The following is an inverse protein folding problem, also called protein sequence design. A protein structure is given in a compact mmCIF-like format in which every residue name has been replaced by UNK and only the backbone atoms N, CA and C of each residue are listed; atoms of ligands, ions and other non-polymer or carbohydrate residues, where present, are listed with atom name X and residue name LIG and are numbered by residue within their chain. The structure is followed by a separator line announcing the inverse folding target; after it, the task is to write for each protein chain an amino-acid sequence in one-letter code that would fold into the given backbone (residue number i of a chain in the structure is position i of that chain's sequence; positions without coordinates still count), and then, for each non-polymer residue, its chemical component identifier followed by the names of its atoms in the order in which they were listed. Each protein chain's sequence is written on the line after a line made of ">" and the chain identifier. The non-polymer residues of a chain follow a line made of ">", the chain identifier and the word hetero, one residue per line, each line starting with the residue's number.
data_IF_223324051649
#
_entry.id   IF_223324051649
#
_cell.length_a   1.000
_cell.length_b   1.000
_cell.length_c   1.000
_cell.angle_alpha   90.00
_cell.angle_beta   90.00
_cell.angle_gamma   90.00
#
_symmetry.space_group_name_H-M   'P 1'
#
loop_
_entity.id
_entity.type
_entity.pdbx_description
1 polymer ?
#
# COMPACT_ATOMS: atom_id res chain seq x y z
N UNK A 1 14.14 48.32 24.43
CA UNK A 1 12.81 48.61 24.71
C UNK A 1 11.44 48.18 23.67
N UNK A 2 11.25 46.56 24.04
CA UNK A 2 10.45 46.22 22.27
C UNK A 2 9.11 46.39 22.57
N UNK A 3 8.54 47.55 21.44
CA UNK A 3 7.28 48.12 21.51
C UNK A 3 6.05 46.85 21.92
N UNK A 4 5.33 47.00 22.71
CA UNK A 4 4.32 45.96 22.83
C UNK A 4 3.38 46.03 21.80
N UNK A 5 3.62 46.23 20.48
CA UNK A 5 3.07 45.81 19.07
C UNK A 5 4.31 44.13 18.88
N UNK A 6 5.03 44.71 19.09
CA UNK A 6 6.18 43.44 18.40
C UNK A 6 5.84 42.10 19.21
N UNK A 7 5.45 42.26 20.70
CA UNK A 7 5.21 41.85 21.72
C UNK A 7 3.62 40.82 21.51
N UNK A 8 3.21 41.25 20.56
CA UNK A 8 1.59 40.88 20.54
C UNK A 8 2.01 39.86 19.25
N UNK A 9 2.72 40.54 17.93
CA UNK A 9 3.17 39.67 16.76
C UNK A 9 3.50 38.14 17.64
N UNK A 10 5.10 38.30 17.84
CA UNK A 10 5.45 37.10 18.42
C UNK A 10 4.40 36.13 19.33
N UNK A 11 3.66 36.77 20.19
CA UNK A 11 2.50 35.74 20.88
C UNK A 11 2.06 35.10 19.77
N UNK A 12 1.25 35.40 18.39
CA UNK A 12 0.46 35.04 17.06
C UNK A 12 0.87 34.22 16.61
N UNK A 13 2.34 34.39 16.17
CA UNK A 13 2.89 33.58 15.59
C UNK A 13 3.40 32.65 16.51
N UNK A 14 3.78 32.57 17.53
CA UNK A 14 3.86 30.85 18.40
C UNK A 14 2.64 30.30 18.71
N UNK A 15 1.61 31.26 18.42
CA UNK A 15 0.30 30.02 18.94
C UNK A 15 -0.25 29.81 17.68
N UNK A 16 0.40 30.26 15.91
CA UNK A 16 -0.21 29.61 15.01
C UNK A 16 0.47 28.21 14.81
N UNK A 17 2.72 28.53 14.87
CA UNK A 17 3.01 27.33 15.40
C UNK A 17 2.73 25.96 15.97
N UNK A 18 1.91 26.13 17.15
CA UNK A 18 1.27 25.70 17.76
C UNK A 18 0.36 24.94 17.42
N UNK A 19 -0.75 25.13 16.68
CA UNK A 19 -1.93 24.78 15.92
C UNK A 19 -1.90 23.47 15.42
N UNK A 20 -0.14 23.28 14.77
CA UNK A 20 0.17 22.02 13.61
C UNK A 20 0.15 20.84 14.43
N UNK A 21 0.68 20.67 15.92
CA UNK A 21 0.58 19.37 16.29
C UNK A 21 -0.49 18.81 16.88
N UNK A 22 -1.84 19.80 16.93
CA UNK A 22 -3.12 19.21 17.37
C UNK A 22 -3.34 18.49 16.83
N UNK A 23 -3.44 18.47 14.97
CA UNK A 23 -3.91 17.79 13.75
C UNK A 23 -4.38 16.23 13.76
N UNK A 24 -3.88 15.73 14.96
CA UNK A 24 -3.71 13.80 15.04
C UNK A 24 -4.86 13.42 14.35
N UNK A 25 -5.83 13.73 14.44
CA UNK A 25 -7.20 13.57 13.81
C UNK A 25 -7.75 14.14 12.65
N UNK A 26 -7.20 13.70 11.24
CA UNK A 26 -7.67 13.78 10.14
C UNK A 26 -8.80 12.96 9.80
N UNK A 27 -9.65 12.86 8.56
CA UNK A 27 -10.10 11.70 8.21
C UNK A 27 -9.66 10.55 7.70
N UNK A 28 -8.32 10.51 7.56
CA UNK A 28 -7.55 8.86 7.72
C UNK A 28 -7.96 7.97 8.98
N UNK A 29 -7.78 8.33 10.23
CA UNK A 29 -7.93 7.84 11.73
C UNK A 29 -9.48 8.11 12.14
N UNK A 30 -10.59 8.63 11.27
CA UNK A 30 -11.86 8.18 11.26
C UNK A 30 -12.18 6.82 10.88
N UNK A 31 -11.63 6.57 9.79
CA UNK A 31 -12.03 5.37 8.88
C UNK A 31 -10.85 4.40 9.16
N UNK A 32 -9.69 4.55 9.55
CA UNK A 32 -8.55 3.61 9.53
C UNK A 32 -8.74 2.11 10.05
N UNK A 33 -10.01 1.96 10.85
CA UNK A 33 -10.05 0.61 11.16
C UNK A 33 -10.86 -0.09 9.84
N UNK A 34 -12.12 0.92 9.68
CA UNK A 34 -13.09 -0.17 8.28
C UNK A 34 -12.43 -0.18 6.99
N UNK A 35 -11.26 0.46 7.07
CA UNK A 35 -10.57 0.46 5.70
C UNK A 35 -9.34 -0.08 6.13
N UNK A 36 -8.75 -1.07 7.02
CA UNK A 36 -8.23 -1.75 7.42
C UNK A 36 -8.53 -3.26 7.32
N UNK A 37 -9.81 -3.16 7.80
CA UNK A 37 -11.25 -4.56 7.59
C UNK A 37 -11.38 -4.72 5.99
N UNK A 38 -11.70 -3.91 5.58
CA UNK A 38 -12.20 -4.14 3.85
C UNK A 38 -10.33 -4.19 3.03
N UNK A 39 -9.90 -3.86 3.19
CA UNK A 39 -8.42 -4.31 3.20
C UNK A 39 -8.08 -5.84 3.34
N UNK A 40 -8.34 -6.27 4.20
CA UNK A 40 -8.17 -7.44 4.94
C UNK A 40 -8.92 -8.76 4.51
N UNK A 41 -10.42 -8.03 4.06
CA UNK A 41 -11.60 -8.81 3.30
C UNK A 41 -11.02 -9.11 1.83
N UNK A 42 -10.36 -8.57 1.03
CA UNK A 42 -9.60 -7.78 -0.22
C UNK A 42 -9.03 -8.90 -0.17
N UNK A 43 -8.04 -8.99 0.97
CA UNK A 43 -6.92 -9.90 0.40
C UNK A 43 -6.43 -11.56 1.02
N UNK A 44 -8.40 -11.70 1.59
CA UNK A 44 -8.32 -13.15 2.26
C UNK A 44 -9.01 -13.63 1.09
N UNK A 45 -8.29 -14.66 0.57
CA UNK A 45 -8.93 -16.18 -0.47
C UNK A 45 -9.74 -16.65 0.17
N UNK A 46 -9.77 -17.14 0.98
CA UNK A 46 -10.61 -17.99 2.09
C UNK A 46 -10.76 -18.03 3.24
N UNK A 47 -11.66 -17.50 3.65
CA UNK A 47 -12.41 -16.46 5.38
C UNK A 47 -12.61 -18.17 5.94
N UNK A 48 -12.99 -18.82 5.15
CA UNK A 48 -13.49 -20.35 5.82
C UNK A 48 -12.21 -21.34 6.19
N UNK A 49 -11.12 -21.03 5.41
CA UNK A 49 -10.14 -22.00 5.79
C UNK A 49 -9.92 -22.46 7.28
N UNK A 50 -10.27 -21.58 8.13
CA UNK A 50 -9.76 -22.27 9.35
C UNK A 50 -11.05 -23.14 10.08
N UNK A 51 -12.23 -23.08 9.48
CA UNK A 51 -13.17 -23.96 9.83
C UNK A 51 -13.00 -25.45 9.08
N UNK A 52 -12.45 -25.23 8.04
CA UNK A 52 -11.71 -26.76 7.22
C UNK A 52 -11.02 -27.09 7.93
N UNK A 53 -11.19 -28.40 8.40
CA UNK A 53 -10.15 -29.03 9.43
C UNK A 53 -10.08 -30.50 8.25
N UNK A 54 -10.10 -30.44 6.99
CA UNK A 54 -9.84 -31.31 6.22
C UNK A 54 -7.77 -30.70 5.56
N UNK A 55 -7.34 -32.13 5.11
CA UNK A 55 -6.33 -31.57 4.08
C UNK A 55 -6.61 -30.56 2.77
N UNK A 56 -5.91 -29.79 3.01
CA UNK A 56 -6.00 -28.33 1.90
C UNK A 56 -5.94 -29.13 0.78
N UNK A 57 -6.84 -29.24 -0.54
CA UNK A 57 -5.87 -29.84 -1.81
C UNK A 57 -5.22 -29.03 -2.31
N UNK A 58 -3.97 -29.75 -2.66
CA UNK A 58 -2.63 -29.37 -3.30
C UNK A 58 -2.44 -28.87 -4.56
N UNK A 59 -1.78 -28.07 -5.31
CA UNK A 59 -1.81 -28.15 -6.57
C UNK A 59 -1.29 -29.76 -7.31
N UNK A 60 -2.00 -29.99 -8.49
CA UNK A 60 -1.48 -30.77 -9.18
C UNK A 60 0.40 -30.90 -9.40
N UNK A 61 0.92 -32.20 -8.77
CA UNK A 61 2.31 -32.57 -9.27
C UNK A 61 2.82 -32.31 -10.36
N UNK A 62 1.91 -32.47 -11.17
CA UNK A 62 2.91 -32.65 -12.73
C UNK A 62 2.64 -30.52 -13.06
N UNK A 63 1.39 -29.91 -12.73
CA UNK A 63 1.52 -28.31 -13.03
C UNK A 63 2.64 -28.07 -12.00
N UNK A 64 2.77 -28.32 -10.67
CA UNK A 64 3.75 -27.52 -9.77
C UNK A 64 4.81 -28.07 -10.69
N UNK A 65 5.42 -28.66 -10.65
CA UNK A 65 6.90 -29.61 -11.35
C UNK A 65 7.03 -28.50 -12.65
N UNK A 66 6.15 -28.63 -13.19
CA UNK A 66 6.22 -27.88 -14.67
C UNK A 66 6.84 -26.07 -14.54
N UNK A 67 5.61 -25.69 -13.73
CA UNK A 67 5.78 -24.03 -12.76
C UNK A 67 7.40 -23.61 -12.74
N UNK A 68 7.79 -24.73 -11.84
CA UNK A 68 9.39 -24.97 -11.42
C UNK A 68 10.46 -24.96 -12.17
N UNK A 69 10.41 -26.05 -12.95
CA UNK A 69 10.97 -25.93 -14.20
C UNK A 69 10.97 -24.90 -15.14
N UNK A 70 9.93 -24.56 -15.25
CA UNK A 70 9.89 -23.03 -16.31
C UNK A 70 10.49 -21.71 -15.69
N UNK A 71 10.60 -21.91 -13.90
CA UNK A 71 11.22 -20.61 -13.47
C UNK A 71 12.64 -20.97 -13.83
N UNK A 72 12.98 -22.23 -13.23
CA UNK A 72 14.71 -22.24 -13.68
C UNK A 72 15.34 -22.14 -15.54
N UNK A 73 14.41 -22.62 -16.13
CA UNK A 73 14.56 -22.23 -17.41
C UNK A 73 14.65 -20.37 -17.41
N UNK A 74 13.78 -19.74 -17.04
CA UNK A 74 14.24 -18.45 -17.38
C UNK A 74 15.09 -17.54 -16.99
N UNK A 75 16.27 -18.44 -16.45
CA UNK A 75 17.05 -18.20 -15.79
C UNK A 75 18.64 -18.11 -16.92
N UNK A 76 18.05 -19.25 -17.41
CA UNK A 76 19.45 -20.10 -18.58
C UNK A 76 18.94 -19.02 -20.18
N UNK A 77 17.72 -18.51 -20.16
CA UNK A 77 17.68 -17.90 -21.51
C UNK A 77 18.20 -16.35 -21.08
N UNK A 78 18.86 -15.92 -22.00
CA UNK A 78 19.31 -14.90 -22.19
C UNK A 78 17.50 -13.36 -21.94
N UNK A 79 17.62 -12.40 -21.20
CA UNK A 79 16.56 -11.84 -20.75
C UNK A 79 16.57 -11.34 -22.44
N UNK A 80 15.25 -11.40 -23.32
CA UNK A 80 14.64 -10.95 -24.36
C UNK A 80 14.50 -9.47 -23.88
N UNK A 81 15.39 -8.24 -24.18
CA UNK A 81 14.77 -6.97 -23.82
C UNK A 81 13.16 -6.74 -24.41
N UNK A 82 12.45 -6.61 -23.69
CA UNK A 82 11.06 -6.47 -24.28
C UNK A 82 11.16 -4.73 -24.32
N UNK A 83 10.79 -4.64 -25.64
CA UNK A 83 11.21 -2.75 -26.44
C UNK A 83 9.48 -2.51 -26.01
N UNK A 84 9.17 -1.74 -25.06
CA UNK A 84 8.15 -1.13 -24.50
C UNK A 84 8.29 0.44 -25.17
N UNK A 85 7.30 0.84 -26.45
CA UNK A 85 7.38 1.95 -26.70
C UNK A 85 5.99 2.33 -25.89
N UNK A 86 5.86 3.55 -24.97
CA UNK A 86 4.46 3.99 -24.61
C UNK A 86 4.88 5.12 -25.17
N UNK A 87 3.36 5.05 -25.73
CA UNK A 87 3.28 6.24 -26.40
C UNK A 87 2.47 7.43 -25.06
N UNK A 88 2.90 8.61 -25.30
CA UNK A 88 1.79 9.52 -24.65
C UNK A 88 0.57 9.83 -24.84
N UNK A 89 -0.32 8.93 -25.74
CA UNK A 89 -1.79 8.39 -25.91
C UNK A 89 -2.07 7.62 -24.75
N UNK A 90 -1.08 6.81 -24.36
CA UNK A 90 -1.84 5.82 -23.28
C UNK A 90 -1.89 5.61 -22.17
N UNK A 91 -1.64 7.47 -21.59
CA UNK A 91 -2.16 7.77 -20.35
C UNK A 91 -2.50 8.63 -20.26
N UNK A 92 -3.73 8.87 -21.34
CA UNK A 92 -4.78 9.69 -21.33
C UNK A 92 -6.11 9.26 -21.22
N UNK A 93 -6.40 8.38 -20.57
CA UNK A 93 -7.70 7.32 -20.49
C UNK A 93 -8.42 7.52 -18.99
#
# INVERSE_FOLDING_TARGET
>A
MIKPVKKRIVAVLIGIALSGCTATTGPLTQTFGTSHELLKSNQTLNPEASANLNAPEGFNGGAAKLAIDRYHESFERAPTQPNFVLRVSDFNQ
#
